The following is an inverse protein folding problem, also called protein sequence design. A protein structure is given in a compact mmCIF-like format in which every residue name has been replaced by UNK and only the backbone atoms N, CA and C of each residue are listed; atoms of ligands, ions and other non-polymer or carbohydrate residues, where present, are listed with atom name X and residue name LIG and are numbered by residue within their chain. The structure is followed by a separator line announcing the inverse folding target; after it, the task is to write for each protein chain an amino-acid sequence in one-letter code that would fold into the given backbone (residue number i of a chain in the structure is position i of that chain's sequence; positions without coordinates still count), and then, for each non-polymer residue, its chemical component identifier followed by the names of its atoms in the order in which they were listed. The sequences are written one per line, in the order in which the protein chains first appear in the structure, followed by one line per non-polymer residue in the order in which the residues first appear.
data_IF_542020867194
#
_entry.id   IF_542020867194
#
_cell.length_a   1.000
_cell.length_b   1.000
_cell.length_c   1.000
_cell.angle_alpha   90.00
_cell.angle_beta   90.00
_cell.angle_gamma   90.00
#
_symmetry.space_group_name_H-M   'P 1'
#
loop_
_entity.id
_entity.type
_entity.pdbx_description
1 polymer ?
#
# COMPACT_ATOMS: atom_id res chain seq x y z
N UNK A 1 43.80 44.39 -18.92
CA UNK A 1 43.76 43.45 -19.85
C UNK A 1 42.60 42.65 -19.22
N UNK A 2 41.38 41.95 -19.91
CA UNK A 2 40.73 42.24 -20.61
C UNK A 2 39.45 41.29 -20.36
N UNK A 3 38.48 42.47 -20.41
CA UNK A 3 36.67 41.98 -20.36
C UNK A 3 36.48 41.68 -22.12
N UNK A 4 35.78 40.78 -22.09
CA UNK A 4 35.27 40.55 -23.69
C UNK A 4 34.29 39.34 -23.38
N UNK A 5 32.83 39.72 -24.38
CA UNK A 5 31.44 38.91 -24.17
C UNK A 5 31.25 38.25 -25.29
N UNK A 6 30.50 37.52 -25.14
CA UNK A 6 29.57 37.11 -26.09
C UNK A 6 29.63 37.23 -27.69
N UNK A 7 29.20 35.94 -28.75
CA UNK A 7 28.25 36.30 -29.92
C UNK A 7 28.27 34.84 -30.65
N UNK A 8 26.86 34.61 -31.11
CA UNK A 8 26.07 33.85 -31.83
C UNK A 8 26.56 33.56 -33.26
N UNK A 9 26.21 32.73 -34.07
CA UNK A 9 25.32 32.72 -35.42
C UNK A 9 24.08 32.56 -35.51
N UNK A 10 23.23 33.90 -36.27
CA UNK A 10 22.42 33.62 -36.98
C UNK A 10 22.90 33.23 -38.39
N UNK A 11 21.79 32.52 -39.20
CA UNK A 11 20.86 32.82 -40.26
C UNK A 11 20.02 31.99 -40.76
N UNK A 12 18.95 31.58 -40.68
CA UNK A 12 18.06 32.10 -42.34
C UNK A 12 18.38 30.98 -43.67
N UNK A 13 17.35 30.55 -44.05
CA UNK A 13 16.33 30.77 -44.67
C UNK A 13 15.57 29.77 -45.04
N UNK A 14 13.95 29.18 -44.80
CA UNK A 14 12.48 29.99 -45.44
C UNK A 14 12.59 28.91 -46.78
N UNK A 15 11.12 28.08 -47.64
CA UNK A 15 10.43 28.08 -48.50
C UNK A 15 10.38 26.78 -49.09
N UNK A 16 10.22 25.53 -49.59
CA UNK A 16 8.34 25.81 -49.62
C UNK A 16 7.93 24.50 -50.37
N UNK A 17 6.47 24.26 -50.31
CA UNK A 17 5.85 23.55 -51.03
C UNK A 17 6.37 21.96 -51.28
N UNK A 18 4.72 21.00 -50.99
CA UNK A 18 3.95 20.21 -50.98
C UNK A 18 3.36 20.50 -52.48
N UNK A 19 2.62 19.35 -53.36
CA UNK A 19 1.42 18.50 -53.40
C UNK A 19 1.62 17.11 -53.76
N UNK A 20 0.05 16.44 -53.55
CA UNK A 20 -0.27 15.72 -54.58
C UNK A 20 -0.63 14.28 -54.50
N UNK A 21 -2.10 14.06 -53.90
CA UNK A 21 -2.36 12.72 -53.48
C UNK A 21 -2.51 12.25 -55.13
N UNK A 22 -2.90 10.70 -55.08
CA UNK A 22 -4.25 9.77 -55.48
C UNK A 22 -4.36 8.70 -55.04
N UNK A 23 -5.60 7.96 -54.70
CA UNK A 23 -6.25 7.42 -54.16
C UNK A 23 -6.90 6.67 -55.69
N UNK A 24 -6.39 5.12 -56.13
CA UNK A 24 -7.71 4.51 -56.90
C UNK A 24 -7.59 2.97 -56.31
N UNK A 25 -9.19 3.03 -56.25
CA UNK A 25 -9.62 1.14 -55.94
C UNK A 25 -10.26 0.93 -57.02
N UNK A 26 -9.73 -0.55 -57.13
CA UNK A 26 -10.19 -1.61 -58.55
C UNK A 26 -10.31 -3.14 -58.01
N UNK A 27 -11.70 -3.43 -57.94
CA UNK A 27 -12.32 -4.81 -57.85
C UNK A 27 -11.63 -5.64 -58.68
N UNK A 28 -11.46 -6.64 -58.52
CA UNK A 28 -12.17 -8.31 -58.72
C UNK A 28 -12.18 -9.01 -59.67
N UNK A 29 -11.54 -10.06 -60.49
CA UNK A 29 -11.70 -11.13 -60.87
C UNK A 29 -10.53 -12.28 -61.17
N UNK A 30 -11.08 -13.29 -60.85
CA UNK A 30 -10.91 -14.59 -61.33
C UNK A 30 -9.41 -15.30 -61.63
N UNK A 31 -8.84 -16.44 -60.88
CA UNK A 31 -8.89 -18.01 -61.09
C UNK A 31 -7.73 -18.50 -62.91
N UNK A 32 -6.71 -18.87 -62.78
CA UNK A 32 -6.19 -20.47 -63.44
C UNK A 32 -4.64 -20.33 -64.03
N UNK A 33 -3.82 -20.71 -64.07
CA UNK A 33 -2.89 -22.05 -63.05
C UNK A 33 -1.57 -21.92 -62.91
N UNK A 34 -0.60 -22.64 -62.16
CA UNK A 34 0.02 -23.54 -62.51
C UNK A 34 1.61 -23.37 -63.88
N UNK A 35 2.55 -22.98 -63.39
CA UNK A 35 4.40 -23.89 -63.41
C UNK A 35 5.14 -22.90 -62.68
N UNK A 36 6.13 -23.11 -62.51
CA UNK A 36 6.83 -24.45 -61.82
C UNK A 36 7.87 -24.32 -60.30
N UNK A 37 8.04 -25.29 -59.78
CA UNK A 37 8.67 -26.45 -59.09
C UNK A 37 9.79 -25.61 -58.98
N UNK A 38 9.89 -25.99 -57.38
CA UNK A 38 11.34 -26.56 -56.33
C UNK A 38 11.52 -27.45 -55.10
N UNK A 39 11.94 -28.11 -54.52
CA UNK A 39 11.46 -29.54 -53.83
C UNK A 39 12.23 -29.18 -52.68
N UNK A 40 12.06 -30.02 -51.12
CA UNK A 40 12.76 -30.13 -50.46
C UNK A 40 12.38 -29.26 -49.37
N UNK A 41 12.31 -29.80 -47.60
CA UNK A 41 12.71 -31.23 -47.05
C UNK A 41 11.85 -31.59 -45.78
N UNK A 42 11.27 -32.09 -45.71
CA UNK A 42 11.05 -33.50 -44.64
C UNK A 42 11.43 -32.47 -42.87
N UNK A 43 9.78 -33.12 -42.51
CA UNK A 43 9.78 -32.13 -41.02
C UNK A 43 10.25 -33.32 -40.10
N UNK A 44 10.54 -32.53 -39.12
CA UNK A 44 11.31 -33.26 -38.11
C UNK A 44 10.29 -32.76 -36.50
N UNK A 45 9.10 -33.40 -36.11
CA UNK A 45 8.49 -33.06 -35.30
C UNK A 45 9.37 -33.34 -34.26
N UNK A 46 9.92 -32.29 -33.21
CA UNK A 46 10.01 -32.06 -31.61
C UNK A 46 9.10 -32.13 -30.72
N UNK A 47 8.84 -33.00 -30.11
CA UNK A 47 7.62 -32.86 -29.14
C UNK A 47 8.23 -32.82 -28.11
N UNK A 48 8.15 -31.02 -27.82
CA UNK A 48 8.62 -30.81 -26.52
C UNK A 48 7.05 -30.97 -25.33
N UNK A 49 8.05 -31.89 -25.05
CA UNK A 49 7.06 -31.81 -23.40
C UNK A 49 7.19 -30.86 -22.68
N UNK A 50 5.68 -30.02 -22.68
CA UNK A 50 5.38 -28.90 -21.84
C UNK A 50 5.19 -29.41 -20.30
N UNK A 51 6.44 -29.42 -19.56
CA UNK A 51 5.80 -29.65 -18.20
C UNK A 51 4.49 -28.12 -17.55
N UNK A 52 3.76 -29.00 -17.24
CA UNK A 52 3.21 -28.03 -17.10
C UNK A 52 3.01 -27.60 -15.37
N UNK A 53 3.63 -26.50 -15.60
CA UNK A 53 3.85 -25.76 -13.93
C UNK A 53 2.09 -25.31 -13.65
N UNK A 54 1.52 -26.45 -12.78
CA UNK A 54 0.12 -25.44 -12.50
C UNK A 54 0.51 -25.13 -10.97
N UNK A 55 1.74 -24.63 -10.76
CA UNK A 55 2.17 -23.55 -9.44
C UNK A 55 1.48 -22.07 -9.96
N UNK A 56 1.94 -21.67 -11.20
CA UNK A 56 1.86 -20.17 -11.43
C UNK A 56 0.60 -19.68 -11.50
N UNK A 57 -0.50 -20.08 -12.05
CA UNK A 57 -1.68 -19.66 -12.08
C UNK A 57 -2.26 -19.22 -10.92
N UNK A 58 -2.29 -19.90 -9.85
CA UNK A 58 -2.46 -19.34 -8.61
C UNK A 58 -2.11 -17.99 -8.54
N UNK A 59 -0.90 -17.69 -8.89
CA UNK A 59 0.20 -16.59 -8.21
C UNK A 59 0.13 -15.30 -9.19
N UNK A 60 -0.53 -15.38 -10.58
CA UNK A 60 -0.92 -14.49 -11.44
C UNK A 60 -2.29 -14.01 -11.19
N UNK A 61 -2.84 -14.87 -10.30
CA UNK A 61 -4.36 -14.28 -10.20
C UNK A 61 -4.31 -13.05 -9.07
N UNK A 62 -3.32 -13.27 -8.23
CA UNK A 62 -3.16 -12.40 -7.09
C UNK A 62 -1.90 -11.36 -7.01
N UNK A 63 -1.44 -11.06 -8.42
CA UNK A 63 -0.38 -10.11 -8.55
C UNK A 63 -0.71 -8.94 -9.54
N UNK A 64 -1.28 -7.17 -9.21
CA UNK A 64 -1.33 -6.57 -9.71
C UNK A 64 0.09 -5.78 -9.84
N UNK A 65 1.08 -5.85 -8.69
CA UNK A 65 2.09 -5.28 -8.01
C UNK A 65 2.54 -5.35 -9.49
N UNK A 66 3.17 -4.26 -9.97
CA UNK A 66 4.43 -3.63 -11.05
C UNK A 66 5.76 -3.53 -10.43
N UNK A 67 6.23 -4.97 -10.93
CA UNK A 67 8.01 -5.44 -10.90
C UNK A 67 9.12 -4.32 -11.46
N UNK A 68 8.32 -2.95 -11.33
CA UNK A 68 9.53 -2.05 -11.91
C UNK A 68 9.94 -1.51 -10.56
N UNK A 69 9.78 -1.56 -9.66
CA UNK A 69 10.49 -1.24 -8.02
C UNK A 69 11.21 -2.27 -7.09
N UNK A 70 12.63 -2.09 -8.47
CA UNK A 70 14.13 -2.94 -8.15
C UNK A 70 14.52 -2.28 -6.54
N UNK A 71 13.58 -2.00 -5.55
CA UNK A 71 14.60 -2.11 -4.56
C UNK A 71 15.57 -3.03 -4.10
N UNK A 72 16.45 -2.81 -3.65
CA UNK A 72 17.87 -3.79 -3.34
C UNK A 72 17.44 -3.95 -1.83
N UNK A 73 17.77 -5.70 -1.55
CA UNK A 73 17.23 -6.54 -0.53
C UNK A 73 18.48 -5.44 1.02
N UNK A 74 19.23 -5.10 0.88
CA UNK A 74 19.53 -4.30 1.83
C UNK A 74 19.38 -3.16 2.34
N UNK A 75 18.62 -2.33 1.12
CA UNK A 75 17.79 -1.26 1.23
C UNK A 75 16.54 -0.95 1.62
N UNK A 76 15.46 -1.85 1.23
CA UNK A 76 14.61 -1.98 1.87
C UNK A 76 14.48 -2.74 3.58
N UNK A 77 14.88 -3.64 3.62
CA UNK A 77 15.51 -3.64 5.23
C UNK A 77 15.67 -2.51 6.32
N UNK A 78 17.11 -2.11 5.34
CA UNK A 78 17.00 -0.84 6.25
C UNK A 78 16.74 0.53 6.29
N UNK A 79 16.02 0.81 4.86
CA UNK A 79 14.83 1.93 5.75
C UNK A 79 13.91 1.20 6.46
N UNK A 80 13.25 -0.23 6.24
CA UNK A 80 12.48 -0.47 6.87
C UNK A 80 13.05 -0.40 8.64
N UNK A 81 14.31 -0.81 9.01
CA UNK A 81 15.13 -0.76 10.20
C UNK A 81 15.03 1.08 10.96
N UNK A 82 15.32 1.23 9.95
CA UNK A 82 15.88 2.96 10.42
C UNK A 82 14.17 3.30 10.68
N UNK A 83 13.14 3.19 9.99
CA UNK A 83 11.69 3.60 10.16
C UNK A 83 11.25 2.87 11.48
N UNK A 84 11.14 2.36 11.75
CA UNK A 84 11.15 1.43 13.15
C UNK A 84 11.69 1.65 14.57
N UNK A 85 13.19 1.93 14.60
CA UNK A 85 14.03 2.17 15.17
C UNK A 85 14.10 4.01 15.60
N UNK A 86 14.29 4.38 14.41
CA UNK A 86 14.47 5.93 14.86
C UNK A 86 13.44 6.45 14.61
N UNK A 87 12.33 6.13 14.01
CA UNK A 87 11.22 7.13 13.62
C UNK A 87 9.69 6.60 14.48
N UNK A 88 9.14 5.20 14.26
CA UNK A 88 7.90 4.72 14.29
C UNK A 88 8.11 4.47 16.29
N UNK A 89 9.41 3.77 16.89
CA UNK A 89 9.16 3.22 17.78
C UNK A 89 9.29 4.19 18.97
N UNK A 90 9.99 5.54 18.87
CA UNK A 90 10.36 6.93 19.73
C UNK A 90 9.18 7.76 19.73
N UNK A 91 8.49 7.91 18.47
CA UNK A 91 7.27 8.82 18.08
C UNK A 91 5.87 8.03 18.97
N UNK A 92 5.57 6.84 18.61
CA UNK A 92 4.49 6.41 18.56
C UNK A 92 4.76 5.77 20.50
N UNK A 93 5.57 5.37 21.36
CA UNK A 93 5.47 5.05 22.02
C UNK A 93 6.46 6.00 23.18
N UNK A 94 7.28 6.91 22.87
CA UNK A 94 7.60 8.07 23.43
C UNK A 94 7.33 9.29 23.51
N UNK A 95 6.86 9.88 22.00
CA UNK A 95 6.35 10.78 21.86
C UNK A 95 5.17 11.52 22.73
N UNK A 96 4.06 11.25 23.31
CA UNK A 96 3.51 11.61 24.51
C UNK A 96 4.33 11.97 25.64
N UNK A 97 5.20 11.33 26.06
CA UNK A 97 5.96 11.62 27.23
C UNK A 97 6.81 12.65 26.92
N UNK A 98 7.32 12.63 26.12
CA UNK A 98 7.91 13.83 25.39
C UNK A 98 7.73 15.41 25.55
N UNK A 99 6.13 14.96 24.91
CA UNK A 99 5.21 16.52 25.17
C UNK A 99 4.86 16.92 26.70
N UNK A 100 4.68 16.04 27.63
CA UNK A 100 4.64 15.77 28.86
C UNK A 100 5.37 16.49 29.80
N UNK A 101 6.77 16.31 29.69
CA UNK A 101 7.59 16.73 29.87
C UNK A 101 7.80 18.29 29.13
N UNK A 102 7.63 18.69 27.70
CA UNK A 102 7.96 19.82 27.36
C UNK A 102 6.75 21.05 27.89
N UNK A 103 4.82 20.52 28.49
CA UNK A 103 4.52 21.04 29.02
C UNK A 103 4.48 21.05 30.45
N UNK A 104 5.69 20.33 31.38
CA UNK A 104 5.93 20.45 32.32
C UNK A 104 4.68 19.50 33.50
N UNK A 105 3.86 19.26 32.66
CA UNK A 105 2.96 18.03 33.57
C UNK A 105 3.15 16.72 33.24
N UNK A 106 2.05 15.98 34.56
CA UNK A 106 2.70 14.51 34.88
C UNK A 106 1.66 14.33 34.41
N UNK A 107 0.80 14.73 33.78
CA UNK A 107 -0.44 13.72 33.33
C UNK A 107 -1.20 14.98 32.04
N UNK A 108 -1.41 14.73 31.13
CA UNK A 108 -2.22 15.46 29.97
C UNK A 108 -3.34 15.68 30.20
N UNK A 109 -3.90 16.63 29.65
CA UNK A 109 -5.59 17.11 29.63
C UNK A 109 -5.87 15.97 28.37
N UNK A 110 -7.04 15.47 28.26
CA UNK A 110 -7.55 14.51 27.04
C UNK A 110 -7.45 15.64 25.80
N UNK A 111 -7.84 16.64 25.59
CA UNK A 111 -7.74 17.49 24.73
C UNK A 111 -5.77 17.57 24.28
N UNK A 112 -4.90 17.48 25.25
CA UNK A 112 -3.83 17.71 24.34
C UNK A 112 -3.59 16.31 24.33
N UNK A 113 -3.41 15.13 24.93
CA UNK A 113 -3.06 14.04 24.08
C UNK A 113 -3.81 13.58 23.69
N UNK A 114 -4.98 13.89 22.68
CA UNK A 114 -5.99 13.57 21.75
C UNK A 114 -4.99 14.47 20.38
N UNK A 115 -4.84 15.92 20.81
CA UNK A 115 -4.01 16.30 19.47
C UNK A 115 -2.41 16.25 19.18
N UNK A 116 -1.55 15.80 20.22
CA UNK A 116 -0.02 15.27 20.80
C UNK A 116 -0.83 14.15 19.81
N UNK A 117 -1.56 13.30 20.27
CA UNK A 117 -1.08 12.15 19.25
C UNK A 117 -1.72 12.61 17.60
N UNK A 118 -2.13 13.19 17.14
CA UNK A 118 -2.93 13.44 15.51
C UNK A 118 -1.14 14.19 14.96
N UNK A 119 -0.91 15.17 15.62
CA UNK A 119 0.34 15.72 15.58
C UNK A 119 1.56 15.13 15.27
N UNK A 120 1.76 13.83 16.11
CA UNK A 120 2.97 13.20 16.46
C UNK A 120 2.74 11.84 15.45
N UNK A 121 1.46 11.61 15.18
CA UNK A 121 1.06 10.58 13.87
C UNK A 121 1.28 11.49 12.46
N UNK A 122 0.52 12.67 12.71
CA UNK A 122 1.17 13.22 11.39
C UNK A 122 2.54 13.84 10.68
N UNK A 123 3.39 13.89 12.18
CA UNK A 123 4.96 13.99 11.46
C UNK A 123 5.64 12.47 11.01
N UNK A 124 4.70 11.84 11.89
CA UNK A 124 5.75 10.48 11.65
C UNK A 124 5.18 9.86 10.08
N UNK A 125 3.73 10.54 9.54
CA UNK A 125 3.74 9.85 8.25
C UNK A 125 5.14 10.82 7.43
N UNK A 126 4.84 12.26 7.55
CA UNK A 126 5.98 13.14 6.96
C UNK A 126 7.47 12.80 7.05
N UNK A 127 7.69 12.49 8.11
CA UNK A 127 8.92 11.67 7.95
C UNK A 127 9.50 10.93 7.41
N UNK A 128 8.64 9.82 7.46
CA UNK A 128 7.82 8.46 6.67
C UNK A 128 8.27 8.61 4.87
N UNK A 129 7.26 9.78 4.72
CA UNK A 129 7.50 10.20 3.25
C UNK A 129 8.37 11.23 2.83
N UNK A 130 9.15 11.82 3.46
CA UNK A 130 10.73 12.39 3.61
C UNK A 130 11.47 11.25 3.71
N UNK A 131 11.49 10.31 4.01
CA UNK A 131 12.72 9.63 4.41
C UNK A 131 12.50 8.23 2.32
N UNK A 132 11.55 8.23 2.11
CA UNK A 132 11.15 7.56 0.61
C UNK A 132 11.96 8.80 -0.49
N UNK A 133 11.65 9.92 -0.08
CA UNK A 133 12.05 10.93 -1.30
C UNK A 133 13.67 10.75 -1.35
N UNK A 134 14.73 10.75 -0.14
CA UNK A 134 15.82 10.60 0.28
C UNK A 134 15.96 9.21 -0.10
N UNK A 135 15.31 8.26 -0.54
CA UNK A 135 15.24 7.33 -0.89
C UNK A 135 16.17 6.86 -2.72
N UNK A 136 16.44 6.21 -3.48
CA UNK A 136 17.48 5.93 -4.52
C UNK A 136 16.49 6.35 -5.52
N UNK A 137 15.38 6.06 -5.54
CA UNK A 137 14.18 5.77 -6.16
C UNK A 137 13.06 6.73 -5.68
N UNK A 138 12.18 7.98 -6.69
CA UNK A 138 10.90 8.78 -6.33
C UNK A 138 9.89 7.70 -6.17
N UNK A 139 9.35 7.89 -4.87
CA UNK A 139 8.25 7.23 -4.20
C UNK A 139 7.37 7.94 -4.79
N UNK A 140 6.38 7.49 -5.46
CA UNK A 140 4.96 9.03 -5.45
C UNK A 140 3.91 8.28 -5.17
N UNK A 141 3.73 8.53 -4.01
CA UNK A 141 2.24 7.99 -2.92
C UNK A 141 1.19 8.34 -3.91
N UNK A 142 0.73 9.55 -4.40
CA UNK A 142 -0.63 9.81 -5.15
C UNK A 142 -0.45 8.72 -6.67
N UNK A 143 -0.05 7.94 -6.85
CA UNK A 143 -0.15 6.86 -7.99
C UNK A 143 -0.62 5.88 -6.94
N UNK A 144 -0.56 5.61 -5.94
CA UNK A 144 -1.15 4.28 -5.06
C UNK A 144 -2.52 4.47 -4.82
N UNK A 145 -2.58 5.93 -4.38
CA UNK A 145 -3.91 6.22 -3.99
C UNK A 145 -5.01 6.58 -5.54
N UNK A 146 -4.53 7.08 -6.49
CA UNK A 146 -5.02 7.29 -7.55
C UNK A 146 -5.50 5.38 -8.00
N UNK A 147 -7.01 5.65 -7.92
CA UNK A 147 -7.73 4.39 -9.08
C UNK A 147 -6.82 4.15 -10.38
N UNK A 148 -6.39 4.24 -11.00
CA UNK A 148 -5.36 3.41 -12.16
C UNK A 148 -6.67 2.87 -12.80
N UNK A 149 -7.68 3.26 -14.15
CA UNK A 149 -8.37 2.22 -14.73
C UNK A 149 -7.85 1.52 -14.80
N UNK A 150 -8.49 0.52 -13.73
CA UNK A 150 -8.18 -1.43 -14.32
C UNK A 150 -9.30 -1.69 -14.57
N UNK A 151 -9.21 -3.08 -15.48
CA UNK A 151 -10.52 -4.15 -16.04
C UNK A 151 -11.51 -3.74 -15.06
N UNK A 152 -12.58 -4.00 -16.03
CA UNK A 152 -14.17 -3.73 -14.81
C UNK A 152 -13.86 -4.77 -14.17
N UNK A 153 -13.76 -5.79 -13.99
CA UNK A 153 -13.58 -7.07 -13.31
C UNK A 153 -13.37 -7.11 -11.95
N UNK A 154 -12.41 -6.17 -11.62
CA UNK A 154 -11.61 -6.14 -10.28
C UNK A 154 -12.32 -5.56 -9.25
N UNK A 155 -13.33 -5.06 -8.89
CA UNK A 155 -13.83 -4.30 -8.06
C UNK A 155 -12.97 -3.63 -6.59
N UNK A 156 -12.64 -2.63 -6.31
CA UNK A 156 -11.72 -2.28 -5.21
C UNK A 156 -12.76 -2.34 -3.81
N UNK A 157 -14.14 -2.01 -4.44
CA UNK A 157 -15.20 -1.95 -3.23
C UNK A 157 -15.79 -3.14 -2.99
N UNK A 158 -15.98 -4.40 -3.77
CA UNK A 158 -15.77 -5.70 -3.65
C UNK A 158 -15.22 -6.07 -2.32
N UNK A 159 -13.41 -5.76 -3.35
CA UNK A 159 -12.46 -6.66 -1.96
C UNK A 159 -12.97 -5.69 -0.94
N UNK A 160 -13.20 -4.51 -0.40
CA UNK A 160 -13.42 -3.96 0.72
C UNK A 160 -14.58 -4.49 1.53
N UNK A 161 -15.38 -4.81 0.64
CA UNK A 161 -16.63 -5.43 1.40
C UNK A 161 -16.56 -6.83 2.07
N UNK A 162 -15.43 -7.46 0.80
CA UNK A 162 -15.28 -9.15 1.63
C UNK A 162 -14.23 -9.26 2.65
N UNK A 163 -13.51 -8.14 2.39
CA UNK A 163 -11.96 -7.82 3.91
C UNK A 163 -12.83 -7.64 4.97
N UNK A 164 -14.09 -6.53 5.05
CA UNK A 164 -14.36 -6.08 6.09
C UNK A 164 -15.57 -7.39 6.84
N UNK A 165 -16.02 -8.02 5.80
CA UNK A 165 -17.25 -8.63 6.31
C UNK A 165 -16.30 -10.19 6.86
N UNK A 166 -14.84 -10.38 6.56
CA UNK A 166 -13.99 -11.53 7.27
C UNK A 166 -13.83 -10.99 8.26
N UNK A 167 -13.24 -9.89 8.53
CA UNK A 167 -12.75 -9.07 10.18
C UNK A 167 -13.75 -9.28 11.19
N UNK A 168 -14.64 -9.15 10.38
CA UNK A 168 -16.31 -8.53 11.59
C UNK A 168 -16.43 -10.03 11.72
N UNK A 169 -16.47 -10.64 11.33
CA UNK A 169 -16.65 -12.18 11.15
C UNK A 169 -15.52 -12.85 12.01
N UNK A 170 -14.32 -12.62 12.26
CA UNK A 170 -13.53 -13.06 13.01
C UNK A 170 -12.94 -12.52 14.25
N UNK A 171 -13.53 -10.86 14.70
CA UNK A 171 -13.70 -9.96 15.45
C UNK A 171 -14.28 -11.34 16.69
N UNK A 172 -15.98 -11.64 15.77
CA UNK A 172 -17.30 -11.85 16.52
C UNK A 172 -16.79 -13.56 17.01
N UNK A 173 -15.95 -14.40 16.08
CA UNK A 173 -15.90 -15.63 16.69
C UNK A 173 -14.62 -15.55 17.64
N UNK A 174 -13.85 -14.72 17.63
CA UNK A 174 -12.69 -14.61 19.30
C UNK A 174 -13.24 -14.16 19.84
N UNK A 175 -14.42 -12.98 20.05
CA UNK A 175 -14.96 -12.20 21.24
C UNK A 175 -15.83 -14.15 21.79
N UNK A 176 -16.76 -14.52 21.15
CA UNK A 176 -17.12 -15.94 21.43
C UNK A 176 -16.31 -16.85 21.97
N UNK A 177 -15.36 -17.01 21.71
CA UNK A 177 -14.31 -18.03 21.89
C UNK A 177 -13.74 -17.48 23.55
N UNK A 178 -13.19 -16.26 23.29
CA UNK A 178 -12.35 -15.21 24.55
C UNK A 178 -13.59 -15.39 25.94
N UNK A 179 -14.75 -14.90 25.44
CA UNK A 179 -16.19 -15.37 26.52
C UNK A 179 -16.30 -16.33 26.93
N UNK A 180 -15.88 -17.66 26.72
CA UNK A 180 -15.98 -19.16 26.98
C UNK A 180 -14.83 -19.43 27.65
N UNK A 181 -13.38 -18.91 26.97
CA UNK A 181 -12.31 -19.86 27.67
C UNK A 181 -11.93 -19.22 28.71
N UNK A 182 -11.83 -17.73 28.80
CA UNK A 182 -11.01 -17.05 29.33
C UNK A 182 -11.98 -15.69 30.31
N UNK A 183 -12.69 -15.76 29.61
CA UNK A 183 -13.98 -14.62 30.40
C UNK A 183 -14.06 -13.37 29.69
N UNK A 184 -14.42 -12.35 29.37
CA UNK A 184 -14.97 -11.02 29.02
C UNK A 184 -13.19 -10.27 29.73
N UNK A 185 -12.60 -10.22 28.46
CA UNK A 185 -11.70 -9.23 28.88
C UNK A 185 -11.69 -7.79 27.61
N UNK A 186 -11.88 -6.86 28.65
CA UNK A 186 -12.14 -5.54 27.75
C UNK A 186 -11.05 -5.05 27.17
N UNK A 187 -11.22 -4.61 26.30
CA UNK A 187 -10.26 -3.77 24.80
C UNK A 187 -9.81 -2.80 25.74
N UNK A 188 -8.58 -3.07 26.36
CA UNK A 188 -8.47 -1.89 27.63
C UNK A 188 -7.02 -1.14 26.92
N UNK A 189 -7.10 -0.26 25.83
CA UNK A 189 -6.26 0.87 25.32
C UNK A 189 -6.26 2.05 26.13
N UNK A 190 -6.05 1.89 27.54
CA UNK A 190 -5.48 2.96 29.00
C UNK A 190 -5.86 4.71 28.24
N UNK A 191 -5.03 4.83 27.43
CA UNK A 191 -4.66 5.97 26.26
C UNK A 191 -6.01 6.62 25.74
N UNK A 192 -6.68 5.64 25.13
CA UNK A 192 -7.71 5.57 24.30
C UNK A 192 -9.40 5.93 24.96
N UNK A 193 -9.22 5.07 26.44
CA UNK A 193 -10.27 5.33 27.59
C UNK A 193 -10.26 6.74 27.83
N UNK A 194 -9.08 6.90 28.10
CA UNK A 194 -9.09 8.55 29.18
C UNK A 194 -9.19 9.06 28.11
N UNK A 195 -8.88 9.53 26.97
CA UNK A 195 -9.13 10.34 25.73
C UNK A 195 -10.68 10.69 25.47
N UNK A 196 -11.18 9.12 25.47
CA UNK A 196 -12.28 9.45 25.27
C UNK A 196 -13.80 9.82 26.22
N UNK A 197 -13.22 9.59 27.48
CA UNK A 197 -14.01 10.05 28.93
C UNK A 197 -13.54 12.01 28.70
N UNK A 198 -12.88 12.29 28.20
CA UNK A 198 -12.71 13.78 28.05
C UNK A 198 -13.76 14.80 27.17
N UNK A 199 -13.85 15.73 26.61
CA UNK A 199 -14.70 16.43 25.87
C UNK A 199 -14.66 16.04 24.18
N UNK A 200 -16.04 16.66 23.81
CA UNK A 200 -16.25 16.30 22.28
C UNK A 200 -14.96 16.39 21.54
N UNK A 201 -13.76 17.56 21.66
CA UNK A 201 -13.36 17.92 20.94
C UNK A 201 -12.15 16.74 21.05
N UNK A 202 -11.57 16.16 22.58
CA UNK A 202 -10.78 15.47 22.07
C UNK A 202 -11.28 13.82 21.50
N UNK A 203 -12.51 13.72 21.65
CA UNK A 203 -13.15 12.48 20.78
C UNK A 203 -12.93 12.85 19.04
N UNK A 204 -13.27 14.14 18.45
CA UNK A 204 -13.25 14.65 17.30
C UNK A 204 -11.75 14.20 17.10
N UNK A 205 -10.70 14.78 17.96
CA UNK A 205 -9.20 14.46 17.47
C UNK A 205 -8.55 13.27 17.55
N UNK A 206 -8.97 12.49 18.06
CA UNK A 206 -8.89 11.27 18.44
C UNK A 206 -9.37 10.07 17.30
N UNK A 207 -10.98 10.33 17.04
CA UNK A 207 -11.22 9.87 15.88
C UNK A 207 -10.87 10.06 14.39
N UNK A 208 -10.24 11.53 14.29
CA UNK A 208 -9.37 12.08 13.38
C UNK A 208 -8.04 11.30 13.05
N UNK A 209 -7.39 11.17 14.53
CA UNK A 209 -6.15 10.26 14.55
C UNK A 209 -5.93 9.07 13.95
N UNK A 210 -6.88 8.49 14.68
CA UNK A 210 -7.11 6.97 15.12
C UNK A 210 -7.93 6.33 13.46
N UNK A 211 -8.99 6.89 13.05
CA UNK A 211 -9.55 6.59 12.00
C UNK A 211 -8.75 6.86 10.64
N UNK A 212 -8.16 7.55 10.20
CA UNK A 212 -7.72 8.08 9.06
C UNK A 212 -6.35 8.61 9.33
N UNK A 213 -5.60 9.24 10.33
CA UNK A 213 -4.06 9.48 9.71
C UNK A 213 -3.18 8.16 10.15
N UNK A 214 -3.47 7.29 11.37
CA UNK A 214 -2.90 6.37 11.81
C UNK A 214 -3.35 5.25 10.31
N UNK A 215 -4.39 4.64 9.51
CA UNK A 215 -4.10 4.62 8.49
C UNK A 215 -3.67 4.53 7.42
N UNK A 216 -3.89 6.14 7.56
CA UNK A 216 -3.00 6.51 6.04
C UNK A 216 -1.47 6.21 6.31
N UNK A 217 -0.87 6.26 7.15
CA UNK A 217 0.48 6.30 7.99
C UNK A 217 1.04 4.66 7.66
N UNK A 218 -0.04 4.13 8.14
CA UNK A 218 0.48 2.22 8.46
C UNK A 218 -0.13 1.30 7.33
N UNK A 219 -0.93 2.02 6.00
CA UNK A 219 -1.24 1.41 4.74
C UNK A 219 -0.37 2.09 4.01
N UNK A 220 0.53 3.18 4.39
CA UNK A 220 1.45 3.80 3.09
C UNK A 220 2.43 3.03 3.57
N UNK A 221 3.12 2.91 4.85
CA UNK A 221 4.23 2.07 4.94
C UNK A 221 4.36 0.50 4.73
N UNK A 222 3.40 -0.35 5.30
CA UNK A 222 3.12 -1.31 5.22
C UNK A 222 2.97 -2.21 3.81
N UNK A 223 1.63 -1.46 3.15
CA UNK A 223 1.09 -2.06 1.92
C UNK A 223 2.36 -1.41 0.77
N UNK A 224 1.90 0.42 1.10
CA UNK A 224 2.60 0.89 -0.09
C UNK A 224 4.38 0.71 0.05
N UNK A 225 5.03 0.33 0.76
CA UNK A 225 5.80 0.49 0.43
C UNK A 225 6.93 -1.37 0.85
N UNK A 226 6.62 -1.62 1.87
CA UNK A 226 7.00 -2.95 2.76
C UNK A 226 6.39 -3.77 1.34
N UNK A 227 4.78 -4.51 1.58
CA UNK A 227 4.14 -5.53 0.80
C UNK A 227 4.59 -5.88 -0.47
N UNK A 228 4.76 -4.17 -1.28
CA UNK A 228 4.78 -3.84 -2.64
C UNK A 228 7.17 -3.98 -3.17
N UNK A 229 7.60 -4.01 -2.24
CA UNK A 229 8.67 -4.25 -2.41
C UNK A 229 9.48 -5.50 -2.09
N UNK A 230 8.49 -6.44 -1.04
CA UNK A 230 8.88 -8.22 -0.73
C UNK A 230 7.97 -8.87 -2.26
N UNK A 231 7.13 -8.02 -2.40
CA UNK A 231 6.18 -8.70 -3.92
C UNK A 231 7.01 -8.64 -5.03
N UNK A 232 7.61 -7.59 -5.41
CA UNK A 232 8.72 -7.56 -6.65
C UNK A 232 10.01 -8.46 -6.71
N UNK A 233 9.99 -8.92 -5.35
CA UNK A 233 10.92 -10.34 -5.34
C UNK A 233 10.63 -11.60 -4.90
N UNK A 234 9.30 -11.74 -4.50
CA UNK A 234 8.54 -12.92 -3.96
C UNK A 234 7.14 -12.93 -4.12
N UNK A 235 6.77 -14.32 -4.00
CA UNK A 235 5.16 -14.71 -4.15
C UNK A 235 4.10 -13.49 -3.40
N UNK A 236 3.30 -12.74 -4.13
CA UNK A 236 2.82 -12.31 -3.56
C UNK A 236 2.09 -12.37 -2.09
N UNK A 237 1.81 -13.88 -2.08
CA UNK A 237 1.47 -14.67 -0.84
C UNK A 237 2.28 -14.39 0.18
N UNK A 238 3.84 -15.11 0.09
CA UNK A 238 4.92 -14.87 0.97
C UNK A 238 5.24 -13.34 1.57
N UNK A 239 5.24 -12.51 0.59
CA UNK A 239 4.88 -11.08 0.90
C UNK A 239 4.15 -10.54 2.00
N UNK A 240 2.79 -10.96 1.55
CA UNK A 240 1.79 -10.34 2.56
C UNK A 240 2.26 -11.11 3.50
N UNK A 241 1.79 -12.25 4.09
CA UNK A 241 2.56 -12.86 5.18
C UNK A 241 3.68 -12.07 6.47
N UNK A 242 4.75 -11.81 5.43
CA UNK A 242 5.80 -11.52 5.92
C UNK A 242 5.52 -10.19 6.54
N UNK A 243 4.90 -9.03 4.89
CA UNK A 243 4.55 -7.86 5.68
C UNK A 243 3.49 -7.76 6.95
N UNK A 244 2.37 -8.31 7.01
CA UNK A 244 1.74 -8.82 8.31
C UNK A 244 2.31 -9.20 9.57
N UNK A 245 3.53 -10.03 9.79
CA UNK A 245 4.04 -9.99 10.52
C UNK A 245 4.73 -9.06 11.23
N UNK A 246 4.98 -7.99 10.21
CA UNK A 246 6.05 -6.89 10.52
C UNK A 246 5.31 -6.41 10.73
N UNK A 247 4.24 -6.18 10.49
CA UNK A 247 3.04 -4.91 10.95
C UNK A 247 2.62 -5.21 12.56
N UNK A 248 2.21 -6.32 12.83
CA UNK A 248 1.94 -7.11 14.39
C UNK A 248 3.13 -6.72 15.47
N UNK A 249 4.51 -6.78 14.37
CA UNK A 249 5.58 -7.12 15.68
C UNK A 249 5.83 -5.79 16.22
N UNK A 250 5.72 -4.62 14.97
CA UNK A 250 5.53 -3.01 15.22
C UNK A 250 5.34 -2.70 16.38
N UNK A 251 3.97 -2.67 16.81
CA UNK A 251 3.05 -2.70 17.40
C UNK A 251 3.25 -3.66 19.43
N UNK A 252 4.44 -4.17 19.28
CA UNK A 252 4.64 -4.44 20.42
C UNK A 252 3.78 -4.99 21.46
N UNK A 253 2.86 -5.57 21.19
CA UNK A 253 1.70 -6.06 21.46
C UNK A 253 1.88 -7.20 21.54
N UNK A 254 2.15 -8.61 22.65
CA UNK A 254 1.64 -9.54 22.48
C UNK A 254 0.48 -10.27 22.35
N UNK A 255 -0.56 -9.76 23.09
CA UNK A 255 -1.74 -10.32 23.25
C UNK A 255 -2.51 -9.69 22.11
N UNK A 256 -1.88 -8.63 21.24
CA UNK A 256 -2.70 -8.40 19.85
C UNK A 256 -2.39 -8.75 18.98
N UNK A 257 -0.76 -9.86 19.37
CA UNK A 257 0.14 -9.98 17.86
C UNK A 257 -1.16 -11.10 17.10
N UNK A 258 -1.57 -12.20 17.65
CA UNK A 258 -2.21 -12.70 16.21
C UNK A 258 -3.36 -11.92 15.39
N UNK A 259 -4.14 -10.82 16.17
CA UNK A 259 -5.52 -10.06 15.76
C UNK A 259 -4.80 -9.17 14.85
N UNK A 260 -3.54 -8.59 14.88
CA UNK A 260 -3.40 -7.36 14.59
C UNK A 260 -2.23 -8.65 13.50
N UNK A 261 -1.99 -9.55 13.50
CA UNK A 261 -1.21 -10.36 12.05
C UNK A 261 -2.44 -10.39 10.82
N UNK A 262 -3.96 -11.23 11.63
CA UNK A 262 -4.58 -11.33 10.91
C UNK A 262 -5.27 -10.15 10.15
N UNK A 263 -5.55 -9.21 10.72
CA UNK A 263 -5.58 -7.51 9.90
C UNK A 263 -4.60 -7.34 9.08
N UNK A 264 -3.74 -7.76 9.54
CA UNK A 264 -2.19 -7.79 8.35
C UNK A 264 -2.49 -7.88 7.16
N UNK A 265 -2.82 -9.78 6.96
CA UNK A 265 -3.05 -10.31 5.92
C UNK A 265 -4.10 -9.90 5.35
N UNK A 266 -5.67 -9.24 5.84
CA UNK A 266 -6.67 -8.97 5.14
C UNK A 266 -6.67 -7.76 4.61
N UNK A 267 -5.65 -7.07 4.98
CA UNK A 267 -5.70 -5.49 4.02
C UNK A 267 -4.44 -6.07 3.41
N UNK A 268 -3.20 -6.82 3.65
CA UNK A 268 -2.35 -7.08 2.11
C UNK A 268 -3.04 -7.79 0.81
N UNK A 269 -3.86 -9.09 1.33
CA UNK A 269 -4.60 -9.57 0.66
C UNK A 269 -5.61 -8.35 -0.48
N UNK A 270 -6.31 -7.70 0.32
CA UNK A 270 -6.91 -6.68 -0.26
C UNK A 270 -6.42 -5.80 -1.11
N UNK A 271 -5.44 -5.43 -0.54
CA UNK A 271 -3.95 -4.37 -1.76
C UNK A 271 -3.93 -5.43 -2.40
N UNK A 272 -3.12 -6.54 -2.62
CA UNK A 272 -2.82 -7.15 -4.15
C UNK A 272 -4.11 -7.78 -4.55
N UNK A 273 -5.30 -7.70 -4.38
CA UNK A 273 -6.28 -8.11 -5.07
C UNK A 273 -6.87 -6.64 -5.70
N UNK A 274 -6.70 -5.56 -5.18
CA UNK A 274 -7.45 -4.48 -5.56
C UNK A 274 -6.37 -3.56 -6.62
N UNK A 275 -5.25 -3.58 -5.95
CA UNK A 275 -4.47 -2.87 -6.70
C UNK A 275 -4.06 -1.14 -6.33
N UNK A 276 -5.02 -1.02 -5.30
CA UNK A 276 -4.61 0.47 -4.67
C UNK A 276 -4.81 0.12 -3.16
N UNK A 277 -4.40 1.59 -2.97
CA UNK A 277 -4.08 2.03 -1.28
C UNK A 277 -5.52 2.11 -0.74
N UNK A 278 -6.53 2.58 -1.70
CA UNK A 278 -8.05 2.66 -0.76
C UNK A 278 -8.64 1.88 -0.20
N UNK A 279 -8.60 0.57 -0.84
CA UNK A 279 -9.19 -0.81 -0.80
C UNK A 279 -8.74 -0.97 1.02
N UNK A 280 -7.83 -0.98 1.43
CA UNK A 280 -7.11 -1.66 2.72
C UNK A 280 -7.23 -0.67 3.61
N UNK A 281 -7.15 0.81 3.12
CA UNK A 281 -7.57 2.14 3.95
C UNK A 281 -9.22 2.27 4.51
N UNK A 282 -9.82 1.41 3.38
CA UNK A 282 -11.21 1.73 4.57
C UNK A 282 -11.53 0.91 5.22
N UNK A 283 -10.87 -0.79 4.78
CA UNK A 283 -11.05 -2.13 5.79
C UNK A 283 -10.58 -1.42 6.90
N UNK A 284 -9.29 -0.99 6.84
CA UNK A 284 -8.68 -0.54 8.24
C UNK A 284 -9.69 0.61 8.98
N UNK A 285 -9.11 1.53 8.44
CA UNK A 285 -10.59 3.27 9.07
C UNK A 285 -11.55 2.62 9.79
N UNK A 286 -12.19 1.62 8.75
CA UNK A 286 -13.73 0.89 8.98
C UNK A 286 -14.10 0.22 10.76
N UNK A 287 -12.89 -0.62 10.37
CA UNK A 287 -11.80 -1.81 11.60
C UNK A 287 -11.80 -0.81 13.10
N UNK A 288 -10.73 0.09 12.31
CA UNK A 288 -10.90 1.15 13.70
C UNK A 288 -11.59 1.75 14.14
N UNK A 289 -12.59 2.17 13.49
CA UNK A 289 -13.86 3.21 13.56
C UNK A 289 -15.00 2.17 14.80
N UNK A 290 -14.95 0.99 14.41
CA UNK A 290 -15.68 0.10 15.19
C UNK A 290 -15.06 -0.44 16.15
N UNK A 291 -13.73 -0.56 16.39
CA UNK A 291 -12.91 -0.85 17.58
C UNK A 291 -12.89 0.88 19.01
N UNK A 292 -13.22 2.02 17.91
CA UNK A 292 -13.12 3.10 18.59
C UNK A 292 -14.64 3.45 19.53
N UNK A 293 -15.66 2.90 18.64
CA UNK A 293 -17.19 2.81 18.53
C UNK A 293 -17.69 1.75 20.22
N UNK A 294 -17.20 1.02 20.08
CA UNK A 294 -17.35 -0.31 21.00
C UNK A 294 -16.51 0.21 22.16
N UNK A 295 -15.54 0.68 22.23
CA UNK A 295 -14.77 1.15 23.41
C UNK A 295 -14.88 2.28 24.14
N UNK A 296 -15.88 3.22 23.35
CA UNK A 296 -16.72 4.39 23.75
C UNK A 296 -18.11 4.22 24.58
N UNK A 297 -18.61 2.63 23.76
CA UNK A 297 -19.81 2.70 25.00
C UNK A 297 -19.76 1.86 25.42
N UNK A 298 -18.55 0.97 25.83
CA UNK A 298 -18.32 -0.16 26.86
C UNK A 298 -17.90 0.87 28.48
#
# INVERSE_FOLDING_TARGET
MTMLTVHLPRRFSSLTRAPGRSIESFQNNRIIPLSSIRVTKDSSFKLRCIRKDSNHKASQAFSVLKTDLQSDNGSTWSTMAFYVFSLHIPLSFGGLSVVAQLLNQTHLNPDIQALSLLLIQTLELGAFMLLLQFSEKPFNILSFFKTRVFPKERNWLLASVIGLGFLLAFIFLTSFVADKLIGPKDVNNPIMKEVLSGGPLSVFWLALVYCVVTPVLEETVYRGFLLTSLASRMECKKAVVISSIVFSATHLSIDNFLQLCVIGVVLGCSYCWSGTLISPFIIHSLYNLLILVVTFIS
#
